data_IF_233811242614
#
_entry.id   IF_233811242614
#
_cell.length_a   1.000
_cell.length_b   1.000
_cell.length_c   1.000
_cell.angle_alpha   90.00
_cell.angle_beta   90.00
_cell.angle_gamma   90.00
#
_symmetry.space_group_name_H-M   'P 1'
#
loop_
_entity.id
_entity.type
_entity.pdbx_description
1 polymer ?
#
# COMPACT_ATOMS: atom_id res chain seq x y z
N UNK A 1 16.00 -5.98 -3.27
CA UNK A 1 16.62 -4.17 -3.60
C UNK A 1 15.98 -3.76 -1.77
N UNK A 2 17.56 -3.48 -1.31
CA UNK A 2 17.55 -2.97 0.13
C UNK A 2 16.59 -1.46 0.17
N UNK A 3 15.21 -1.46 1.49
CA UNK A 3 15.23 -0.03 1.33
C UNK A 3 15.22 0.31 2.65
N UNK A 4 14.52 1.83 3.14
CA UNK A 4 14.55 1.75 4.39
C UNK A 4 12.84 1.90 4.30
N UNK A 5 12.17 1.00 5.26
CA UNK A 5 10.32 1.38 5.08
C UNK A 5 9.95 1.93 6.94
N UNK A 6 9.21 2.98 6.87
CA UNK A 6 8.38 3.58 7.83
C UNK A 6 7.66 2.52 8.29
N UNK A 7 7.64 1.39 9.84
CA UNK A 7 6.86 0.76 10.16
C UNK A 7 6.64 0.98 11.24
N UNK A 8 5.46 1.08 12.17
CA UNK A 8 5.28 1.42 13.94
C UNK A 8 5.87 2.74 13.87
N UNK A 9 5.95 3.84 13.07
CA UNK A 9 6.46 5.08 13.06
C UNK A 9 7.83 4.99 13.31
N UNK A 10 8.82 3.93 13.29
CA UNK A 10 10.18 3.58 12.72
C UNK A 10 11.25 3.44 11.34
N UNK A 11 11.86 3.68 11.37
CA UNK A 11 12.33 3.93 9.82
C UNK A 11 13.04 2.47 10.02
N UNK A 12 13.09 1.23 9.87
CA UNK A 12 13.74 0.02 9.31
C UNK A 12 14.43 -0.30 8.03
N UNK A 13 15.34 -1.25 8.01
CA UNK A 13 15.56 -1.58 6.99
C UNK A 13 14.59 -2.97 6.76
N UNK A 14 14.43 -2.83 5.38
CA UNK A 14 13.18 -4.24 4.76
C UNK A 14 13.88 -4.17 3.16
N UNK A 15 13.14 -5.35 2.91
CA UNK A 15 13.58 -5.68 1.23
C UNK A 15 12.87 -5.18 0.48
N UNK A 16 12.77 -4.42 -0.39
CA UNK A 16 11.69 -4.08 -1.53
C UNK A 16 11.66 -4.86 -2.24
N UNK A 17 9.81 -4.63 -2.75
CA UNK A 17 9.72 -6.02 -3.53
C UNK A 17 8.60 -5.11 -4.99
N UNK A 18 8.56 -4.02 -4.72
CA UNK A 18 7.45 -2.96 -5.48
C UNK A 18 6.81 -2.51 -5.57
N UNK A 19 6.56 -1.41 -6.35
CA UNK A 19 5.04 -0.71 -6.67
C UNK A 19 3.66 -1.95 -6.84
N UNK A 20 2.87 -1.49 -6.01
CA UNK A 20 1.31 -2.63 -6.36
C UNK A 20 0.57 -1.17 -6.59
N UNK A 21 -0.50 -1.85 -7.28
CA UNK A 21 -2.09 -0.92 -7.23
C UNK A 21 -3.21 -1.80 -5.80
N UNK A 22 -3.58 -1.10 -4.90
CA UNK A 22 -4.84 -1.98 -3.97
C UNK A 22 -5.97 -0.96 -4.61
N UNK A 23 -6.71 -1.98 -4.77
CA UNK A 23 -8.07 -1.39 -5.34
C UNK A 23 -9.36 -1.69 -4.57
N UNK A 24 -9.90 -1.64 -4.03
CA UNK A 24 -11.29 -1.63 -3.35
C UNK A 24 -12.65 -1.08 -4.59
N UNK A 25 -13.83 -1.90 -3.97
CA UNK A 25 -14.93 -1.37 -4.08
C UNK A 25 -15.68 -0.65 -3.55
N UNK A 26 -16.20 0.72 -3.41
CA UNK A 26 -16.55 1.33 -1.77
C UNK A 26 -18.20 0.35 -2.08
N UNK A 27 -18.72 0.37 -0.93
CA UNK A 27 -20.08 -0.21 -1.07
C UNK A 27 -21.06 0.45 -2.21
N UNK A 28 -21.99 0.21 -2.48
CA UNK A 28 -23.23 0.89 -2.93
C UNK A 28 -23.64 1.92 -2.40
N UNK A 29 -23.96 3.20 -2.62
CA UNK A 29 -24.57 4.10 -1.74
C UNK A 29 -26.38 3.96 -1.34
N UNK A 30 -26.49 3.52 -0.08
CA UNK A 30 -27.80 2.99 0.00
C UNK A 30 -29.28 4.27 -1.09
N UNK A 31 -29.03 5.37 -0.97
CA UNK A 31 -29.61 6.71 -0.79
C UNK A 31 -29.79 6.82 -2.23
N UNK A 32 -29.15 6.35 -3.30
CA UNK A 32 -29.29 6.60 -5.05
C UNK A 32 -28.85 4.99 -5.31
N UNK A 33 -29.93 4.49 -5.11
CA UNK A 33 -30.59 2.78 -6.29
C UNK A 33 -30.44 3.14 -7.31
N UNK A 34 -28.49 3.17 -7.82
CA UNK A 34 -27.98 2.83 -8.89
C UNK A 34 -26.39 2.63 -9.21
N UNK A 35 -26.20 1.80 -9.24
CA UNK A 35 -24.99 1.12 -9.94
C UNK A 35 -23.84 0.90 -9.29
N UNK A 36 -23.32 -0.29 -9.88
CA UNK A 36 -21.51 -0.50 -8.99
C UNK A 36 -20.85 0.26 -8.79
N UNK A 37 -20.81 0.85 -7.27
CA UNK A 37 -19.51 1.73 -6.75
C UNK A 37 -18.60 1.41 -7.56
N UNK A 38 -17.83 3.03 -7.33
CA UNK A 38 -16.73 2.78 -7.62
C UNK A 38 -15.45 2.12 -7.17
N UNK A 39 -14.48 1.79 -8.27
CA UNK A 39 -13.14 2.03 -7.96
C UNK A 39 -12.47 2.66 -7.21
N UNK A 40 -11.51 2.67 -6.07
CA UNK A 40 -10.85 3.73 -6.02
C UNK A 40 -9.72 2.52 -5.75
N UNK A 41 -8.72 3.59 -6.37
CA UNK A 41 -7.67 2.97 -7.15
C UNK A 41 -6.14 3.49 -6.50
N UNK A 42 -4.92 3.40 -5.17
CA UNK A 42 -3.90 3.81 -5.16
C UNK A 42 -2.93 3.13 -5.45
N UNK A 43 -1.28 3.90 -5.83
CA UNK A 43 -0.24 2.88 -6.04
C UNK A 43 0.15 2.57 -4.16
N UNK A 44 0.99 1.43 -3.79
CA UNK A 44 1.32 1.15 -2.78
C UNK A 44 2.85 0.47 -2.65
N UNK A 45 3.64 0.61 -1.91
CA UNK A 45 4.84 0.23 -1.76
C UNK A 45 4.51 -1.61 -1.11
N UNK A 46 4.83 -2.47 -1.81
CA UNK A 46 5.38 -3.79 -0.75
C UNK A 46 6.50 -3.85 -0.46
N UNK A 47 6.85 -4.11 0.95
CA UNK A 47 8.24 -4.36 1.46
C UNK A 47 7.84 -5.76 2.13
N UNK A 48 8.69 -6.32 2.52
CA UNK A 48 9.35 -7.64 3.37
C UNK A 48 10.34 -7.09 4.53
N UNK A 49 9.75 -7.36 5.68
CA UNK A 49 10.01 -6.66 7.17
C UNK A 49 9.72 -8.49 7.93
N UNK A 50 11.07 -8.75 8.30
CA UNK A 50 10.75 -9.76 9.03
C UNK A 50 9.59 -11.16 9.32
N UNK A 51 10.20 -11.79 7.82
CA UNK A 51 8.92 -12.54 7.08
C UNK A 51 7.85 -12.51 6.42
N UNK A 52 7.16 -10.85 6.89
CA UNK A 52 6.14 -10.60 6.50
C UNK A 52 6.14 -9.23 5.35
N UNK A 53 4.97 -9.26 4.88
CA UNK A 53 4.89 -8.22 4.01
C UNK A 53 3.67 -7.36 4.61
N UNK A 54 4.10 -5.90 3.37
CA UNK A 54 3.74 -4.74 4.30
C UNK A 54 3.32 -3.83 3.24
N UNK A 55 2.24 -3.39 3.59
CA UNK A 55 1.45 -2.38 2.37
C UNK A 55 2.14 -1.21 3.19
N UNK A 56 2.78 0.02 2.07
CA UNK A 56 2.60 1.46 2.37
C UNK A 56 2.66 2.70 1.82
N UNK A 57 2.26 3.50 2.15
CA UNK A 57 1.83 4.58 1.24
C UNK A 57 3.89 4.87 0.26
N UNK A 58 3.47 5.81 -0.60
CA UNK A 58 4.48 6.07 -1.17
C UNK A 58 6.30 6.40 -0.68
N UNK A 59 5.47 7.55 0.03
CA UNK A 59 6.28 8.49 1.52
C UNK A 59 6.63 7.57 2.19
N UNK A 60 6.04 6.30 2.33
CA UNK A 60 6.88 5.63 3.70
C UNK A 60 8.49 4.82 3.11
N UNK A 61 8.55 5.06 1.92
CA UNK A 61 9.58 4.05 1.33
C UNK A 61 10.43 4.55 0.95
N UNK A 62 11.57 4.37 1.44
CA UNK A 62 13.17 5.02 0.58
C UNK A 62 13.88 3.89 0.19
N UNK A 63 13.96 4.00 -1.38
CA UNK A 63 14.86 2.65 -1.95
C UNK A 63 16.43 3.30 -1.76
N UNK A 64 16.97 2.56 -0.87
CA UNK A 64 18.70 2.81 -1.36
C UNK A 64 19.28 2.14 -2.54
N UNK A 65 20.15 3.13 -3.39
CA UNK A 65 20.96 2.15 -4.21
C UNK A 65 21.50 1.86 -4.04
#
# INVERSE_FOLDING_TARGET
MKCKALINDEWVEAEFMGVFQTAWTHGESPLVGGHNAGQIAFPVAVVKYDGRFYELVLERVKVVE
#
